data_IF_021615531810
#
_entry.id   IF_021615531810
#
_cell.length_a   1.000
_cell.length_b   1.000
_cell.length_c   1.000
_cell.angle_alpha   90.00
_cell.angle_beta   90.00
_cell.angle_gamma   90.00
#
_symmetry.space_group_name_H-M   'P 1'
#
loop_
_entity.id
_entity.type
_entity.pdbx_description
1 polymer ?
#
# COMPACT_ATOMS: atom_id res chain seq x y z
N UNK A 1 20.00 -4.45 -32.20
CA UNK A 1 19.65 -4.70 -31.17
C UNK A 1 19.70 -2.76 -30.59
N UNK A 2 18.85 -2.41 -30.13
CA UNK A 2 19.18 -1.09 -29.59
C UNK A 2 19.91 -1.06 -28.15
N UNK A 3 21.02 0.01 -28.08
CA UNK A 3 22.19 -0.03 -27.24
C UNK A 3 21.38 0.48 -26.13
N UNK A 4 19.93 0.92 -25.89
CA UNK A 4 19.57 1.61 -24.98
C UNK A 4 18.34 0.51 -23.94
N UNK A 5 18.36 0.65 -22.37
CA UNK A 5 17.60 -0.14 -21.41
C UNK A 5 16.32 1.25 -21.88
N UNK A 6 15.26 0.12 -21.63
CA UNK A 6 13.87 1.28 -20.98
C UNK A 6 13.82 0.69 -19.25
N UNK A 7 13.77 1.79 -18.49
CA UNK A 7 13.99 1.88 -17.44
C UNK A 7 12.53 2.41 -16.93
N UNK A 8 11.62 1.29 -15.73
CA UNK A 8 10.59 1.78 -15.52
C UNK A 8 11.03 1.84 -13.88
N UNK A 9 10.17 2.89 -13.04
CA UNK A 9 10.47 2.71 -11.45
C UNK A 9 9.41 1.76 -11.03
N UNK A 10 9.74 1.18 -10.30
CA UNK A 10 8.53 0.35 -9.67
C UNK A 10 8.43 0.88 -8.37
N UNK A 11 8.83 1.77 -7.95
CA UNK A 11 8.52 2.62 -6.33
C UNK A 11 8.87 4.04 -6.34
N UNK A 12 7.47 4.53 -6.54
CA UNK A 12 7.95 6.12 -6.51
C UNK A 12 6.25 6.17 -5.51
N UNK A 13 6.05 7.80 -4.94
CA UNK A 13 5.02 8.23 -4.33
C UNK A 13 4.33 9.55 -4.85
N UNK A 14 3.28 9.68 -4.62
CA UNK A 14 2.10 10.89 -4.91
C UNK A 14 0.79 10.79 -4.33
N UNK A 15 0.42 12.12 -3.86
CA UNK A 15 -0.60 12.10 -3.38
C UNK A 15 -0.96 13.68 -3.34
N UNK A 16 -2.24 14.23 -3.81
CA UNK A 16 -3.01 15.39 -3.53
C UNK A 16 -2.45 16.24 -2.11
N UNK A 17 -2.78 17.43 -2.47
CA UNK A 17 -2.67 18.17 -1.10
C UNK A 17 -4.42 18.40 -0.78
N UNK A 18 -4.17 18.31 0.62
CA UNK A 18 -6.11 18.22 0.65
C UNK A 18 -6.76 19.50 0.33
N UNK A 19 -6.49 20.60 -0.29
CA UNK A 19 -7.39 21.29 -0.61
C UNK A 19 -7.84 20.73 -2.22
N UNK A 20 -6.78 19.99 -2.63
CA UNK A 20 -7.38 18.91 -4.14
C UNK A 20 -8.26 17.66 -3.56
N UNK A 21 -8.04 17.10 -2.65
CA UNK A 21 -8.83 15.98 -1.77
C UNK A 21 -9.88 16.80 -1.31
N UNK A 22 -10.28 17.36 -1.19
CA UNK A 22 -11.48 18.07 -0.62
C UNK A 22 -12.67 18.22 -2.07
N UNK A 23 -12.38 18.39 -3.07
CA UNK A 23 -13.01 17.80 -4.45
C UNK A 23 -12.93 16.59 -4.71
N UNK A 24 -11.86 15.90 -3.99
CA UNK A 24 -12.55 14.16 -4.77
C UNK A 24 -13.47 13.32 -3.23
N UNK A 25 -13.45 14.36 -1.96
CA UNK A 25 -14.17 13.28 -1.21
C UNK A 25 -15.89 13.61 -1.06
N UNK A 26 -16.63 12.56 -1.14
CA UNK A 26 -17.89 12.18 -1.01
C UNK A 26 -18.60 13.52 -0.37
N UNK A 27 -19.39 14.30 -0.99
CA UNK A 27 -20.49 15.46 -0.35
C UNK A 27 -20.58 15.30 1.33
N UNK A 28 -20.66 14.20 1.73
CA UNK A 28 -21.64 13.76 2.91
C UNK A 28 -20.38 13.92 4.08
N UNK A 29 -19.13 14.02 3.75
CA UNK A 29 -17.88 14.37 4.23
C UNK A 29 -17.25 15.58 4.58
N UNK A 30 -17.82 16.29 4.11
CA UNK A 30 -17.37 18.01 3.47
C UNK A 30 -17.22 18.65 5.03
N UNK A 31 -18.18 18.79 5.99
CA UNK A 31 -18.38 18.76 6.89
C UNK A 31 -17.23 18.25 7.79
N UNK A 32 -17.41 17.06 7.94
CA UNK A 32 -16.25 16.69 8.84
C UNK A 32 -14.72 16.70 8.73
N UNK A 33 -14.65 16.45 6.94
CA UNK A 33 -13.34 16.72 6.62
C UNK A 33 -12.84 17.97 6.81
N UNK A 34 -13.47 19.64 6.83
CA UNK A 34 -12.90 20.88 7.16
C UNK A 34 -12.91 20.94 8.56
N UNK A 35 -13.35 20.03 9.42
CA UNK A 35 -13.59 20.27 11.04
C UNK A 35 -12.42 19.44 11.25
N UNK A 36 -11.86 18.20 10.65
CA UNK A 36 -10.38 17.38 10.70
C UNK A 36 -9.41 18.21 10.32
N UNK A 37 -9.31 19.07 9.30
CA UNK A 37 -8.50 19.38 8.56
C UNK A 37 -8.19 21.02 9.43
N UNK A 38 -8.48 21.52 10.16
CA UNK A 38 -8.51 22.77 10.79
C UNK A 38 -7.53 22.21 12.27
N UNK A 39 -7.44 20.90 12.40
CA UNK A 39 -6.74 19.95 13.71
C UNK A 39 -5.61 19.36 13.54
N UNK A 40 -5.22 18.76 12.23
CA UNK A 40 -4.13 18.22 11.69
C UNK A 40 -2.95 19.17 11.52
N UNK A 41 -2.00 18.89 11.59
CA UNK A 41 -0.89 19.72 11.49
C UNK A 41 0.24 18.45 10.76
N UNK A 42 1.26 19.02 9.74
CA UNK A 42 1.96 18.31 8.96
C UNK A 42 3.17 17.41 10.10
N UNK A 43 3.33 16.60 10.45
CA UNK A 43 4.32 15.65 11.21
C UNK A 43 5.87 15.92 10.53
N UNK A 44 6.13 15.90 9.04
CA UNK A 44 7.47 16.24 8.48
C UNK A 44 7.45 17.86 7.79
N UNK A 45 8.66 18.23 8.68
CA UNK A 45 9.06 19.30 8.52
C UNK A 45 9.95 19.84 6.98
N UNK A 46 10.49 18.55 6.56
CA UNK A 46 11.37 18.33 5.67
C UNK A 46 10.77 18.83 4.28
N UNK A 47 9.02 18.56 3.98
CA UNK A 47 8.17 19.07 2.80
C UNK A 47 7.80 20.52 3.37
N UNK A 48 8.36 21.76 3.80
CA UNK A 48 7.72 22.96 3.62
C UNK A 48 8.36 24.03 2.86
N UNK A 49 9.46 23.41 1.53
CA UNK A 49 9.57 24.09 0.58
C UNK A 49 8.73 23.65 -0.89
N UNK A 50 8.78 24.03 -2.15
CA UNK A 50 8.54 24.15 -3.16
C UNK A 50 8.63 22.49 -3.16
N UNK A 51 8.99 21.44 -3.02
CA UNK A 51 9.33 20.08 -2.55
C UNK A 51 8.41 19.49 -2.65
N UNK A 52 7.05 19.84 -1.96
CA UNK A 52 5.57 19.12 -2.10
C UNK A 52 4.99 19.15 -3.08
N UNK A 53 5.27 19.90 -4.69
CA UNK A 53 4.71 19.93 -6.17
C UNK A 53 5.23 19.06 -6.45
N UNK A 54 6.14 18.42 -6.54
CA UNK A 54 6.64 17.07 -6.67
C UNK A 54 5.81 15.85 -6.88
N UNK A 55 4.95 16.08 -5.57
CA UNK A 55 3.83 14.72 -5.64
C UNK A 55 2.81 15.05 -6.92
N UNK A 56 2.57 15.93 -7.08
CA UNK A 56 1.78 16.50 -8.54
C UNK A 56 1.30 17.39 -9.43
N UNK A 57 2.74 17.93 -9.19
CA UNK A 57 2.79 18.54 -10.05
C UNK A 57 3.93 18.06 -11.91
N UNK A 58 3.27 17.93 -12.84
CA UNK A 58 3.01 16.97 -13.87
C UNK A 58 4.75 17.58 -14.57
N UNK A 59 4.97 19.08 -14.85
CA UNK A 59 6.44 19.11 -15.49
C UNK A 59 7.46 18.52 -14.40
N UNK A 60 7.27 19.14 -13.33
CA UNK A 60 8.50 18.71 -12.60
C UNK A 60 8.62 17.46 -12.65
N UNK A 61 8.15 16.89 -12.50
CA UNK A 61 7.45 15.12 -11.87
C UNK A 61 8.16 14.90 -13.22
N UNK A 62 8.00 14.70 -14.55
CA UNK A 62 8.68 14.58 -15.69
C UNK A 62 9.82 14.81 -16.09
N UNK A 63 10.10 16.19 -15.69
CA UNK A 63 11.20 16.65 -16.02
C UNK A 63 12.61 15.76 -15.07
N UNK A 64 11.98 15.37 -13.61
CA UNK A 64 12.93 15.09 -12.81
C UNK A 64 13.16 13.15 -13.17
N UNK A 65 12.10 12.94 -13.71
CA UNK A 65 12.33 11.05 -14.25
C UNK A 65 12.51 10.93 -15.37
N UNK A 66 12.86 11.71 -16.46
CA UNK A 66 13.58 11.81 -17.48
C UNK A 66 14.64 12.07 -17.55
N UNK A 67 15.27 13.44 -16.45
CA UNK A 67 16.47 13.59 -15.70
C UNK A 67 17.61 12.01 -15.63
N UNK A 68 16.84 10.89 -14.59
CA UNK A 68 17.21 9.77 -14.01
C UNK A 68 17.16 8.67 -14.97
N UNK A 69 16.40 9.16 -16.35
CA UNK A 69 16.76 8.01 -17.52
C UNK A 69 15.46 7.14 -17.22
N UNK A 70 14.84 7.65 -16.52
CA UNK A 70 13.11 7.00 -16.80
C UNK A 70 12.26 7.21 -17.21
N UNK A 71 11.65 6.53 -17.82
CA UNK A 71 10.61 6.41 -18.91
C UNK A 71 8.93 6.44 -18.35
N UNK A 72 8.69 5.61 -17.19
CA UNK A 72 7.04 5.32 -16.65
C UNK A 72 7.67 5.00 -14.94
N UNK A 73 6.45 4.66 -14.21
CA UNK A 73 6.77 4.76 -12.87
C UNK A 73 5.55 4.41 -12.08
N UNK A 74 5.48 3.31 -10.86
CA UNK A 74 4.76 2.89 -10.42
C UNK A 74 4.35 3.54 -9.28
N UNK A 75 3.22 4.20 -9.07
CA UNK A 75 2.68 5.01 -7.74
C UNK A 75 2.10 4.85 -6.46
N UNK A 76 2.84 4.41 -5.33
CA UNK A 76 2.07 4.25 -4.86
C UNK A 76 1.71 5.72 -3.38
N UNK A 77 0.85 5.75 -2.41
CA UNK A 77 0.17 7.73 -2.20
C UNK A 77 1.36 7.25 -1.68
N UNK A 78 1.87 8.82 -1.17
CA UNK A 78 2.36 9.58 -0.45
C UNK A 78 1.65 10.54 0.72
N UNK A 79 0.92 11.52 0.07
CA UNK A 79 0.31 12.75 1.21
C UNK A 79 -0.67 11.81 2.39
N UNK A 80 -0.52 12.37 3.24
CA UNK A 80 -1.58 11.33 4.47
C UNK A 80 -3.35 12.10 3.48
N UNK A 81 -4.58 10.89 3.26
CA UNK A 81 -5.45 10.96 2.58
C UNK A 81 -6.45 11.44 3.89
N UNK A 82 -7.95 12.21 3.58
CA UNK A 82 -8.67 13.01 4.15
C UNK A 82 -9.21 11.64 5.15
N UNK A 83 -8.72 12.02 7.00
CA UNK A 83 -9.00 11.29 8.00
C UNK A 83 -8.10 10.19 8.48
N UNK A 84 -6.70 10.34 7.92
CA UNK A 84 -5.98 9.72 8.25
C UNK A 84 -4.74 10.16 9.67
N UNK A 85 -4.59 9.00 10.12
CA UNK A 85 -3.75 9.27 11.45
C UNK A 85 -2.49 10.23 10.78
N UNK A 86 -1.57 9.66 10.18
CA UNK A 86 -0.18 9.36 9.73
C UNK A 86 -0.21 9.14 8.13
N UNK A 87 1.01 9.31 7.46
CA UNK A 87 1.25 8.37 6.52
C UNK A 87 0.62 7.05 6.48
N UNK A 88 -0.39 6.66 4.86
CA UNK A 88 -0.61 5.62 4.54
C UNK A 88 0.14 4.77 5.01
N UNK A 89 1.37 4.55 4.56
CA UNK A 89 2.20 3.48 4.96
C UNK A 89 2.46 3.10 6.30
N UNK A 90 2.29 3.85 7.17
CA UNK A 90 2.99 3.80 8.77
C UNK A 90 1.30 3.71 9.13
N UNK A 91 0.38 4.04 8.83
CA UNK A 91 -0.83 4.32 9.55
C UNK A 91 -1.32 2.87 9.65
N UNK A 92 -1.69 2.66 10.67
CA UNK A 92 -2.29 1.65 11.58
C UNK A 92 -3.84 0.89 10.41
N UNK A 93 -4.41 -0.08 10.29
CA UNK A 93 -5.66 -0.43 9.91
C UNK A 93 -7.04 0.44 10.61
N UNK A 94 -7.99 1.19 10.22
CA UNK A 94 -8.80 1.71 11.25
C UNK A 94 -9.83 0.94 11.97
N UNK A 95 -9.63 1.71 13.19
CA UNK A 95 -10.68 0.52 13.85
C UNK A 95 -11.88 1.24 13.39
N UNK A 96 -12.72 0.47 14.15
CA UNK A 96 -14.09 0.42 13.48
C UNK A 96 -15.18 1.60 13.56
N UNK A 97 -14.94 2.37 14.95
CA UNK A 97 -15.18 3.74 14.95
C UNK A 97 -14.70 4.50 13.88
N UNK A 98 -13.80 4.82 13.23
CA UNK A 98 -12.80 5.13 12.15
C UNK A 98 -13.08 4.89 10.70
N UNK A 99 -13.58 4.01 10.50
CA UNK A 99 -13.75 3.08 9.33
C UNK A 99 -14.29 3.75 8.38
N UNK A 100 -15.57 4.35 8.30
CA UNK A 100 -16.41 4.92 6.83
C UNK A 100 -15.56 6.30 7.06
N UNK A 101 -15.24 6.72 7.98
CA UNK A 101 -14.79 8.69 7.41
C UNK A 101 -13.08 8.19 6.95
N UNK A 102 -11.92 6.99 7.20
CA UNK A 102 -10.87 6.47 6.75
C UNK A 102 -11.18 6.46 5.27
N UNK A 103 -12.28 5.08 5.26
CA UNK A 103 -12.74 4.84 3.77
C UNK A 103 -12.95 5.72 2.91
N UNK A 104 -13.76 6.84 3.11
CA UNK A 104 -14.15 7.79 2.52
C UNK A 104 -12.66 8.47 2.08
N UNK A 105 -12.05 8.97 2.85
CA UNK A 105 -10.42 9.28 2.74
C UNK A 105 -9.48 8.46 1.69
N UNK A 106 -9.58 7.33 2.05
CA UNK A 106 -8.84 6.43 1.10
C UNK A 106 -9.54 6.53 -0.62
N UNK A 107 -10.69 6.48 -0.53
CA UNK A 107 -11.76 6.74 -1.74
C UNK A 107 -11.52 8.04 -2.34
N UNK A 108 -10.96 8.75 -1.88
CA UNK A 108 -11.07 10.31 -2.33
C UNK A 108 -9.23 10.46 -3.30
N UNK A 109 -8.60 9.37 -2.26
CA UNK A 109 -7.30 9.40 -2.87
C UNK A 109 -7.08 8.56 -4.53
N UNK A 110 -7.81 7.58 -3.97
CA UNK A 110 -8.03 6.52 -5.32
C UNK A 110 -8.79 7.40 -6.87
N UNK A 111 -9.64 8.31 -6.62
CA UNK A 111 -10.28 9.02 -7.57
C UNK A 111 -9.25 9.79 -7.99
N UNK A 112 -8.50 10.82 -7.03
CA UNK A 112 -7.63 11.91 -7.62
C UNK A 112 -6.29 10.55 -8.13
N UNK A 113 -6.63 9.60 -7.85
CA UNK A 113 -5.19 9.07 -8.90
C UNK A 113 -5.33 8.74 -10.04
N UNK A 114 -6.54 8.79 -10.13
CA UNK A 114 -6.98 7.87 -11.50
C UNK A 114 -7.04 8.98 -12.22
N UNK A 115 -7.69 10.26 -11.95
CA UNK A 115 -7.21 11.14 -12.73
C UNK A 115 -5.71 11.90 -12.72
N UNK A 116 -5.16 11.95 -11.68
CA UNK A 116 -3.09 12.04 -12.25
C UNK A 116 -2.52 11.19 -12.88
N UNK A 117 -3.10 9.99 -12.95
CA UNK A 117 -2.35 8.90 -13.97
C UNK A 117 -3.00 9.07 -15.35
N UNK A 118 -4.79 9.49 -15.46
CA UNK A 118 -4.98 9.82 -16.72
C UNK A 118 -4.32 11.01 -17.37
N UNK A 119 -3.86 11.60 -16.97
CA UNK A 119 -2.85 12.72 -17.88
C UNK A 119 -1.87 12.46 -18.43
N UNK A 120 -0.86 10.96 -18.25
CA UNK A 120 -0.21 10.75 -18.76
C UNK A 120 -0.02 9.07 -18.52
N UNK A 121 -1.49 8.23 -19.29
CA UNK A 121 -1.43 6.75 -19.18
C UNK A 121 -0.71 5.90 -19.79
N UNK A 122 0.14 6.03 -20.40
CA UNK A 122 1.24 5.01 -21.12
C UNK A 122 2.62 5.03 -19.62
N UNK A 123 2.86 6.38 -18.98
CA UNK A 123 3.80 6.41 -18.00
C UNK A 123 3.77 6.24 -16.62
N UNK A 124 2.21 6.43 -16.43
CA UNK A 124 1.91 6.08 -14.91
C UNK A 124 1.40 5.31 -14.54
N UNK A 125 1.19 4.43 -13.58
CA UNK A 125 0.55 3.31 -13.09
C UNK A 125 0.27 2.90 -11.58
N UNK A 126 -1.08 4.04 -11.71
CA UNK A 126 -1.51 4.71 -9.80
C UNK A 126 -1.64 2.47 -8.86
N UNK A 127 -1.59 2.91 -7.81
CA UNK A 127 -2.12 1.53 -7.02
C UNK A 127 -2.88 2.67 -6.16
N UNK A 128 -4.12 1.88 -6.03
CA UNK A 128 -5.60 2.08 -5.29
C UNK A 128 -5.05 1.36 -3.96
N UNK A 129 -5.69 2.14 -3.13
CA UNK A 129 -5.58 1.58 -1.92
C UNK A 129 -6.72 0.74 -1.35
N UNK A 130 -6.61 -0.02 -0.76
CA UNK A 130 -8.26 -1.06 -0.03
C UNK A 130 -7.93 -1.12 1.43
N UNK A 131 -8.87 -1.84 2.31
CA UNK A 131 -8.93 -1.63 3.51
C UNK A 131 -9.54 -3.22 3.62
N UNK A 132 -8.70 -4.39 4.18
CA UNK A 132 -9.08 -5.13 4.52
C UNK A 132 -10.27 -5.88 5.91
N UNK A 133 -10.67 -4.53 6.70
CA UNK A 133 -11.58 -4.55 7.84
C UNK A 133 -12.88 -4.89 7.91
N UNK A 134 -13.51 -4.63 6.46
CA UNK A 134 -14.64 -5.29 5.50
C UNK A 134 -14.74 -6.25 3.89
N UNK A 135 -14.77 -7.42 3.97
CA UNK A 135 -13.74 -8.12 2.44
C UNK A 135 -14.93 -7.46 1.68
N UNK A 136 -16.39 -7.60 1.70
CA UNK A 136 -17.29 -6.74 0.46
C UNK A 136 -16.56 -5.77 -0.17
N UNK A 137 -16.43 -4.79 1.19
CA UNK A 137 -16.24 -3.37 0.74
C UNK A 137 -14.58 -3.46 -0.23
N UNK A 138 -14.12 -3.81 0.64
CA UNK A 138 -12.67 -3.96 -0.30
C UNK A 138 -12.65 -4.84 -1.79
N UNK A 139 -13.09 -5.54 -2.02
CA UNK A 139 -13.97 -6.07 -3.53
C UNK A 139 -14.74 -4.98 -4.03
N UNK A 140 -15.10 -4.46 -3.96
CA UNK A 140 -15.93 -3.25 -4.30
C UNK A 140 -14.79 -2.26 -4.79
N UNK A 141 -13.79 -1.76 -3.98
CA UNK A 141 -12.83 -0.75 -3.97
C UNK A 141 -11.74 -1.26 -5.10
N UNK A 142 -11.29 -2.42 -5.22
CA UNK A 142 -10.82 -3.89 -5.94
C UNK A 142 -11.75 -3.09 -7.56
N UNK A 143 -12.70 -3.62 -7.57
CA UNK A 143 -13.15 -3.20 -8.70
C UNK A 143 -13.24 -1.99 -9.46
N UNK A 144 -13.35 -1.06 -8.57
CA UNK A 144 -13.78 0.42 -9.18
C UNK A 144 -11.65 0.74 -9.07
N UNK A 145 -10.93 0.17 -8.48
CA UNK A 145 -9.31 0.24 -9.30
C UNK A 145 -9.24 -0.20 -10.47
N UNK A 146 -9.47 -1.27 -10.82
CA UNK A 146 -9.65 -2.19 -12.21
C UNK A 146 -10.32 -1.02 -13.14
N UNK A 147 -11.67 -0.95 -12.85
CA UNK A 147 -12.69 -0.39 -13.79
C UNK A 147 -11.88 0.94 -14.04
N UNK A 148 -11.48 1.87 -13.00
CA UNK A 148 -10.88 3.18 -13.46
C UNK A 148 -9.45 3.59 -14.02
N UNK A 149 -8.79 1.98 -14.04
CA UNK A 149 -7.51 2.41 -14.94
C UNK A 149 -6.14 2.22 -13.98
N UNK A 150 -6.19 1.81 -12.77
CA UNK A 150 -5.45 2.01 -11.47
C UNK A 150 -4.64 0.51 -11.48
N UNK A 151 -3.85 0.44 -12.75
CA UNK A 151 -3.06 -0.50 -13.58
C UNK A 151 -1.74 -0.68 -12.50
N UNK A 152 -1.52 -0.04 -11.41
CA UNK A 152 -0.43 -0.43 -10.44
C UNK A 152 -1.10 -1.37 -9.71
N UNK A 153 -2.23 -1.90 -9.61
CA UNK A 153 -2.97 -2.43 -8.49
C UNK A 153 -3.34 -2.14 -7.12
N UNK A 154 -3.36 -3.12 -6.31
CA UNK A 154 -4.09 -2.68 -4.95
C UNK A 154 -3.11 -2.70 -3.92
N UNK A 155 -3.51 -1.47 -3.09
CA UNK A 155 -2.36 -1.30 -1.82
C UNK A 155 -2.91 -2.09 -0.93
N UNK A 156 -2.71 -3.31 -0.16
CA UNK A 156 -3.35 -3.72 1.29
C UNK A 156 -2.17 -3.03 2.64
N UNK A 157 -2.97 -2.95 3.71
CA UNK A 157 -2.38 -2.37 4.87
C UNK A 157 -2.14 -3.99 5.62
N UNK A 158 -0.94 -4.34 5.89
CA UNK A 158 -0.57 -5.65 6.72
C UNK A 158 -0.80 -5.14 8.01
N UNK A 159 -1.92 -6.15 8.39
CA UNK A 159 -2.63 -6.40 9.88
C UNK A 159 -1.31 -6.09 10.78
N UNK A 160 -1.13 -5.18 11.72
CA UNK A 160 0.18 -5.99 12.96
C UNK A 160 -0.84 -6.71 14.24
N UNK A 161 0.29 -7.65 14.36
CA UNK A 161 0.27 -8.40 15.44
C UNK A 161 -0.67 -8.10 16.38
N UNK A 162 -0.90 -6.74 17.01
CA UNK A 162 -1.43 -5.81 18.07
C UNK A 162 -2.87 -5.62 17.38
N UNK A 163 -3.28 -5.84 16.09
CA UNK A 163 -5.01 -5.58 15.27
C UNK A 163 -5.54 -6.74 15.60
N UNK A 164 -6.73 -6.27 15.81
CA UNK A 164 -7.63 -7.70 16.65
C UNK A 164 -9.27 -7.52 15.82
N UNK A 165 -8.82 -6.69 14.63
CA UNK A 165 -10.82 -6.26 14.06
C UNK A 165 -9.76 -6.28 12.47
N UNK A 166 -8.76 -6.82 12.05
CA UNK A 166 -8.69 -6.89 10.96
C UNK A 166 -8.26 -8.15 10.74
N UNK A 167 -9.19 -8.78 9.80
CA UNK A 167 -8.53 -10.23 9.72
C UNK A 167 -6.58 -10.40 9.30
N UNK A 168 -5.66 -11.29 9.83
CA UNK A 168 -4.46 -11.89 9.40
C UNK A 168 -4.65 -12.38 7.62
N UNK A 169 -3.53 -12.25 7.54
CA UNK A 169 -3.75 -12.35 5.80
C UNK A 169 -3.88 -13.74 5.46
N UNK A 170 -3.71 -14.75 6.40
CA UNK A 170 -3.68 -15.96 5.84
C UNK A 170 -5.25 -16.56 6.47
N UNK A 171 -6.32 -15.84 6.66
CA UNK A 171 -7.79 -16.49 7.13
C UNK A 171 -8.49 -16.52 5.86
N UNK A 172 -8.87 -17.70 5.57
CA UNK A 172 -9.55 -18.04 4.94
C UNK A 172 -10.94 -16.79 4.23
N UNK A 173 -11.15 -16.04 5.49
CA UNK A 173 -12.24 -15.01 5.40
C UNK A 173 -11.65 -14.40 4.01
N UNK A 174 -10.26 -13.89 3.79
CA UNK A 174 -10.20 -13.24 2.87
C UNK A 174 -10.20 -13.97 1.47
N UNK A 175 -10.00 -15.01 1.46
CA UNK A 175 -10.02 -16.02 0.11
C UNK A 175 -11.12 -15.21 -1.42
N UNK A 176 -12.23 -14.89 -0.96
CA UNK A 176 -12.98 -13.92 -1.58
C UNK A 176 -12.37 -12.38 -2.53
N UNK A 177 -11.52 -12.10 -1.63
CA UNK A 177 -10.67 -10.56 -1.76
C UNK A 177 -9.83 -11.23 -2.84
N UNK A 178 -8.99 -12.43 -2.54
CA UNK A 178 -7.41 -12.87 -2.88
C UNK A 178 -8.08 -13.74 -4.42
N UNK A 179 -9.29 -13.68 -4.24
CA UNK A 179 -9.83 -14.81 -6.04
C UNK A 179 -10.57 -13.03 -7.00
N UNK A 180 -10.78 -12.25 -6.10
CA UNK A 180 -11.43 -10.82 -7.09
C UNK A 180 -9.73 -10.48 -7.49
N UNK A 181 -8.92 -10.77 -7.02
CA UNK A 181 -8.20 -9.91 -7.71
C UNK A 181 -6.98 -10.55 -8.49
N UNK A 182 -7.44 -12.07 -8.32
CA UNK A 182 -6.82 -13.13 -9.09
C UNK A 182 -7.59 -12.96 -10.67
N UNK A 183 -9.16 -13.01 -10.48
CA UNK A 183 -10.26 -13.10 -11.39
C UNK A 183 -10.00 -11.43 -12.58
N UNK A 184 -10.10 -10.35 -11.68
CA UNK A 184 -9.53 -9.33 -12.35
C UNK A 184 -7.89 -8.66 -13.09
N UNK A 185 -7.43 -9.90 -12.68
CA UNK A 185 -5.41 -9.80 -13.40
C UNK A 185 -5.22 -8.87 -12.04
N UNK A 186 -5.55 -7.88 -11.33
CA UNK A 186 -4.94 -6.90 -10.92
C UNK A 186 -4.15 -7.28 -9.39
N UNK A 187 -2.31 -6.93 -9.38
CA UNK A 187 -1.58 -6.96 -9.01
C UNK A 187 -2.30 -6.58 -7.54
N UNK A 188 -1.71 -7.36 -6.44
CA UNK A 188 -1.47 -6.87 -5.31
C UNK A 188 -0.25 -6.36 -4.52
N UNK A 189 -0.15 -5.40 -4.21
CA UNK A 189 0.89 -4.80 -3.50
C UNK A 189 1.28 -4.71 -1.79
N UNK A 190 2.06 -5.06 -1.68
CA UNK A 190 2.52 -4.65 0.07
C UNK A 190 3.84 -4.00 0.37
N UNK A 191 3.87 -3.21 0.83
CA UNK A 191 4.98 -2.01 0.95
C UNK A 191 5.75 -1.90 2.29
N UNK A 192 7.37 -1.45 2.13
CA UNK A 192 7.45 -1.20 3.42
C UNK A 192 7.04 -0.56 4.58
N UNK A 193 7.23 -0.28 5.54
CA UNK A 193 6.90 0.74 6.50
C UNK A 193 5.54 -0.19 7.11
N UNK A 194 4.82 -0.87 6.39
CA UNK A 194 3.42 -1.36 6.72
C UNK A 194 3.56 -2.86 8.03
N UNK A 195 2.46 -3.31 8.70
CA UNK A 195 2.64 -4.21 9.43
C UNK A 195 3.07 -4.62 10.95
N UNK A 196 3.89 -3.27 11.45
CA UNK A 196 4.55 -3.17 12.37
C UNK A 196 3.38 -2.76 13.45
N UNK A 197 3.93 -3.36 14.98
CA UNK A 197 2.89 -3.10 16.21
C UNK A 197 3.08 -1.94 16.94
N UNK A 198 2.28 -1.60 18.16
CA UNK A 198 2.61 -0.36 18.70
C UNK A 198 3.32 -0.98 19.61
N UNK A 199 4.68 0.10 19.12
CA UNK A 199 6.14 0.27 20.33
C UNK A 199 5.62 0.89 21.38
N UNK A 200 4.58 1.57 21.65
CA UNK A 200 4.09 2.85 22.55
C UNK A 200 5.30 3.46 22.62
N UNK A 201 5.59 4.80 23.72
CA UNK A 201 6.26 5.55 23.82
C UNK A 201 7.38 5.30 25.26
N UNK A 202 8.33 4.95 24.70
CA UNK A 202 9.29 4.55 25.42
C UNK A 202 10.71 4.60 24.95
N UNK A 203 12.10 4.91 25.69
CA UNK A 203 13.26 5.61 24.94
C UNK A 203 13.52 4.68 23.63
N UNK A 204 13.49 3.24 24.03
CA UNK A 204 13.83 2.05 22.94
C UNK A 204 13.12 2.17 21.40
N UNK A 205 11.47 3.02 21.46
CA UNK A 205 10.33 2.56 20.50
C UNK A 205 11.11 2.86 19.32
N UNK A 206 11.99 3.88 19.04
CA UNK A 206 12.34 4.16 17.46
C UNK A 206 13.27 3.28 17.23
N UNK A 207 14.29 2.47 18.43
CA UNK A 207 15.18 1.48 17.73
C UNK A 207 14.47 0.11 17.21
N UNK A 208 13.40 -0.37 17.99
CA UNK A 208 13.26 -1.41 17.57
C UNK A 208 12.11 -1.37 16.16
N UNK A 209 11.47 0.35 16.25
CA UNK A 209 10.77 0.38 15.05
C UNK A 209 12.16 0.42 13.65
N UNK A 210 13.30 1.12 13.85
CA UNK A 210 14.23 0.87 13.18
C UNK A 210 14.94 -0.60 12.68
N UNK A 211 14.89 -1.25 13.74
CA UNK A 211 15.71 -2.71 13.99
C UNK A 211 14.49 -3.63 12.85
N UNK A 212 13.27 -3.90 13.17
CA UNK A 212 12.02 -4.30 13.10
C UNK A 212 10.84 -3.89 11.79
N UNK A 213 10.93 -3.53 11.19
CA UNK A 213 10.44 -2.97 9.80
C UNK A 213 10.92 -3.38 8.89
N UNK A 214 11.65 -4.13 8.22
CA UNK A 214 12.08 -4.94 7.41
C UNK A 214 11.80 -6.25 8.13
N UNK A 215 11.46 -6.60 9.15
CA UNK A 215 10.85 -8.24 9.16
C UNK A 215 8.86 -7.94 9.02
N UNK A 216 8.52 -7.01 9.74
CA UNK A 216 7.10 -6.62 9.61
C UNK A 216 6.98 -6.63 8.10
N UNK A 217 7.78 -5.68 7.62
CA UNK A 217 7.45 -5.60 5.82
C UNK A 217 7.54 -6.60 5.19
N UNK A 218 7.92 -7.42 5.16
CA UNK A 218 8.35 -9.28 4.78
C UNK A 218 7.47 -10.16 4.79
N UNK A 219 7.06 -9.87 6.67
CA UNK A 219 6.20 -11.14 6.85
C UNK A 219 4.37 -11.03 5.67
N UNK A 220 4.11 -10.30 5.03
CA UNK A 220 3.00 -10.56 3.98
C UNK A 220 2.86 -11.80 3.48
N UNK A 221 4.38 -11.94 2.75
CA UNK A 221 4.91 -12.77 1.76
C UNK A 221 4.68 -14.23 2.23
N UNK A 222 5.55 -14.53 3.49
CA UNK A 222 5.49 -15.55 4.54
C UNK A 222 3.98 -15.89 4.88
N UNK A 223 3.13 -14.71 5.06
CA UNK A 223 1.87 -15.23 5.41
C UNK A 223 1.12 -15.85 4.12
N UNK A 224 1.19 -15.80 3.53
CA UNK A 224 0.75 -16.50 1.72
C UNK A 224 1.61 -17.23 1.69
N UNK A 225 2.70 -17.35 1.39
CA UNK A 225 3.10 -18.72 0.99
C UNK A 225 2.80 -19.31 2.07
N UNK A 226 3.06 -19.90 3.12
CA UNK A 226 3.00 -20.37 4.01
C UNK A 226 1.92 -21.24 4.44
N UNK A 227 0.33 -20.07 4.19
CA UNK A 227 -0.72 -20.35 4.30
C UNK A 227 -1.75 -21.13 3.09
N UNK A 228 -0.87 -21.37 1.82
CA UNK A 228 -1.10 -21.88 0.47
C UNK A 228 -2.11 -20.67 -0.08
N UNK A 229 -1.84 -19.68 0.37
CA UNK A 229 -3.11 -18.28 -0.58
C UNK A 229 -2.20 -18.99 -2.47
N UNK A 230 -0.93 -18.68 -2.47
CA UNK A 230 -0.62 -18.74 -3.79
C UNK A 230 -1.39 -20.31 -4.88
N UNK A 231 -1.41 -21.22 -3.92
CA UNK A 231 -1.78 -22.62 -4.17
C UNK A 231 -3.29 -22.58 -4.50
N UNK A 232 -4.37 -21.92 -3.63
CA UNK A 232 -5.55 -21.83 -3.88
C UNK A 232 -5.79 -20.76 -5.19
N UNK A 233 -5.16 -19.63 -5.39
CA UNK A 233 -4.84 -18.37 -6.22
C UNK A 233 -3.49 -18.60 -7.15
N UNK A 234 -3.26 -19.43 -8.13
CA UNK A 234 -1.98 -19.58 -8.87
C UNK A 234 -1.48 -18.55 -9.99
N UNK A 235 -2.60 -17.56 -10.04
CA UNK A 235 -2.89 -16.50 -11.61
C UNK A 235 -2.27 -15.16 -10.34
N UNK A 236 -2.48 -15.05 -8.63
CA UNK A 236 -2.38 -14.03 -7.86
C UNK A 236 -1.06 -13.47 -8.27
N UNK A 237 -0.71 -12.43 -8.60
CA UNK A 237 0.60 -11.39 -8.59
C UNK A 237 0.22 -10.51 -7.24
N UNK A 238 1.59 -10.81 -6.56
CA UNK A 238 2.28 -10.12 -5.01
C UNK A 238 2.89 -9.38 -5.53
N UNK A 239 3.27 -8.27 -5.05
CA UNK A 239 4.25 -7.78 -5.39
C UNK A 239 4.66 -6.84 -4.00
N UNK A 240 6.00 -6.86 -3.66
CA UNK A 240 6.98 -6.53 -2.39
C UNK A 240 7.62 -5.21 -2.87
N UNK A 241 7.25 -4.01 -2.32
CA UNK A 241 8.14 -2.56 -2.58
C UNK A 241 8.54 -2.49 -1.35
N UNK A 242 9.45 -1.92 -1.58
CA UNK A 242 10.37 -1.14 -0.58
C UNK A 242 10.98 -2.23 0.39
N UNK A 243 11.35 -3.43 0.31
CA UNK A 243 11.71 -4.33 0.91
C UNK A 243 12.94 -4.75 0.72
N UNK A 244 13.59 -4.30 -0.38
CA UNK A 244 14.73 -5.47 -0.93
C UNK A 244 14.33 -6.56 -1.28
N UNK A 245 15.39 -7.55 -1.62
CA UNK A 245 15.12 -8.99 -2.41
C UNK A 245 16.08 -10.45 -1.85
N UNK A 246 17.43 -9.37 -0.91
CA UNK A 246 18.54 -10.17 -0.42
C UNK A 246 17.84 -11.31 0.67
N UNK A 247 16.69 -11.16 1.39
CA UNK A 247 16.24 -11.60 2.10
C UNK A 247 15.30 -13.10 2.26
N UNK A 248 14.75 -12.97 0.36
CA UNK A 248 14.20 -13.95 -0.04
C UNK A 248 15.29 -15.16 -0.10
N UNK A 249 16.04 -14.80 -0.57
CA UNK A 249 16.42 -16.80 -0.94
C UNK A 249 16.91 -17.53 1.05
N UNK A 250 17.63 -16.98 1.82
CA UNK A 250 17.72 -17.67 2.84
C UNK A 250 16.50 -17.59 3.77
N UNK A 251 15.89 -17.21 3.63
CA UNK A 251 14.35 -17.11 4.08
C UNK A 251 13.37 -18.49 3.22
N UNK A 252 13.72 -18.45 2.07
CA UNK A 252 12.83 -20.35 0.98
C UNK A 252 13.84 -21.23 1.99
N UNK A 253 15.36 -20.96 1.96
CA UNK A 253 16.12 -22.26 2.34
C UNK A 253 15.58 -22.72 3.59
N UNK A 254 15.03 -21.99 4.50
CA UNK A 254 15.15 -21.78 5.80
C UNK A 254 13.13 -22.95 5.77
N UNK A 255 12.47 -22.41 5.04
CA UNK A 255 11.47 -22.68 4.73
C UNK A 255 11.42 -23.85 4.63
N UNK A 256 11.87 -24.81 3.21
CA UNK A 256 11.86 -26.07 3.06
C UNK A 256 12.70 -27.00 3.94
N UNK A 257 14.36 -26.15 4.53
CA UNK A 257 14.57 -27.04 5.50
C UNK A 257 13.20 -27.44 7.25
N UNK A 258 12.87 -26.63 7.10
CA UNK A 258 11.58 -26.82 8.05
C UNK A 258 10.58 -27.30 8.24
N UNK A 259 10.43 -27.36 6.51
CA UNK A 259 8.93 -28.23 5.97
C UNK A 259 9.20 -29.67 5.94
N UNK A 260 10.93 -29.97 5.10
CA UNK A 260 11.09 -31.03 5.61
C UNK A 260 11.61 -31.62 6.91
N UNK A 261 11.69 -31.35 7.95
CA UNK A 261 11.35 -31.56 9.40
C UNK A 261 10.28 -32.13 9.40
N UNK A 262 9.60 -30.90 9.42
CA UNK A 262 8.10 -31.38 9.57
C UNK A 262 7.62 -32.73 9.02
N UNK A 263 7.69 -32.62 8.03
CA UNK A 263 7.38 -33.77 7.12
C UNK A 263 7.63 -35.16 7.36
N UNK A 264 9.30 -34.87 8.05
CA UNK A 264 9.80 -36.38 7.99
C UNK A 264 9.59 -36.65 9.96
N UNK A 265 8.92 -35.68 10.86
CA UNK A 265 9.06 -36.22 12.07
C UNK A 265 7.57 -35.69 12.42
N UNK A 266 6.87 -35.55 11.96
CA UNK A 266 5.23 -35.19 12.21
C UNK A 266 5.15 -33.99 13.07
N UNK A 267 6.26 -33.17 13.66
CA UNK A 267 6.17 -32.38 14.29
C UNK A 267 6.37 -30.71 14.02
N UNK A 268 5.19 -30.09 14.19
CA UNK A 268 5.04 -28.56 13.93
C UNK A 268 5.86 -27.78 14.89
#
# INVERSE_FOLDING_TARGET
MTDHYTIISADCHAGANHETYREYLDPAYLDDFDAWRNKYKNPFRDLQDGGRVRNWDDDRRNSDLYADGQVAEVIYPNTVPPFFPSFVLFAKPPKPEEYEHRRAGLQAHNRWLADFCSRFPNQRAGIGQVFLNNVDDAIEDVRWIAENGLRGGVLIASPPPDCKYVPPLYDPALDPFWRECEELGIPVNSHGGTGLPDFGRYPASALLFITEVSFYSQRPFSQLLLSGVFERFPRLKFVMAEMGCAWIEPMIERYDSLLAQIRATGRT
#
